data_IF_095384930339
#
_entry.id   IF_095384930339
#
_cell.length_a   1.000
_cell.length_b   1.000
_cell.length_c   1.000
_cell.angle_alpha   90.00
_cell.angle_beta   90.00
_cell.angle_gamma   90.00
#
_symmetry.space_group_name_H-M   'P 1'
#
loop_
_entity.id
_entity.type
_entity.pdbx_description
1 polymer ?
#
# COMPACT_ATOMS: atom_id res chain seq x y z
N UNK A 1 108.36 34.14 49.68
CA UNK A 1 107.68 33.26 50.06
C UNK A 1 108.71 32.62 51.13
N UNK A 2 107.59 32.80 51.95
CA UNK A 2 108.30 32.41 53.69
C UNK A 2 107.32 30.88 53.96
N UNK A 3 108.33 29.92 53.57
CA UNK A 3 107.70 28.09 53.68
C UNK A 3 107.12 27.94 55.23
N UNK A 4 105.91 28.10 54.92
CA UNK A 4 105.37 27.22 56.09
C UNK A 4 105.94 25.76 56.34
N UNK A 5 106.58 25.62 57.50
CA UNK A 5 107.16 24.49 57.72
C UNK A 5 106.01 23.68 58.36
N UNK A 6 105.74 22.55 57.46
CA UNK A 6 104.77 21.51 58.33
C UNK A 6 105.51 20.83 59.10
N UNK A 7 105.03 21.29 60.58
CA UNK A 7 105.42 20.59 61.88
C UNK A 7 104.62 19.16 61.69
N UNK A 8 105.36 18.34 61.42
CA UNK A 8 104.98 16.99 61.15
C UNK A 8 104.92 16.34 62.62
N UNK A 9 103.28 16.05 62.87
CA UNK A 9 102.96 14.94 64.06
C UNK A 9 103.79 14.11 63.76
N UNK A 10 104.85 13.76 64.79
CA UNK A 10 105.44 12.45 65.52
C UNK A 10 104.73 11.79 66.46
N UNK A 11 104.32 10.63 66.28
CA UNK A 11 103.33 9.67 67.24
C UNK A 11 104.62 8.94 68.11
N UNK A 12 104.34 8.69 68.96
CA UNK A 12 105.29 8.10 69.75
C UNK A 12 105.15 6.38 69.83
N UNK A 13 105.59 5.48 69.95
CA UNK A 13 105.25 3.99 69.73
C UNK A 13 104.24 3.55 70.85
N UNK A 14 104.36 4.12 72.31
CA UNK A 14 103.32 3.62 73.30
C UNK A 14 101.70 4.27 72.89
N UNK A 15 101.63 5.54 72.23
CA UNK A 15 100.82 6.46 72.08
C UNK A 15 100.36 5.38 70.47
N UNK A 16 101.03 4.75 69.12
CA UNK A 16 100.29 3.50 68.65
C UNK A 16 100.32 2.65 68.96
N UNK A 17 100.64 2.04 70.04
CA UNK A 17 99.92 0.75 70.39
C UNK A 17 98.31 1.02 71.41
N UNK A 18 98.31 2.40 71.56
CA UNK A 18 97.61 2.77 72.26
C UNK A 18 96.26 2.71 71.61
N UNK A 19 96.38 3.41 70.59
CA UNK A 19 95.87 3.88 69.21
C UNK A 19 95.55 2.29 68.66
N UNK A 20 96.50 1.42 68.50
CA UNK A 20 96.43 0.36 67.28
C UNK A 20 95.08 -0.52 68.53
N UNK A 21 95.63 -0.51 70.00
CA UNK A 21 94.50 -1.51 70.70
C UNK A 21 93.47 -1.11 70.81
N UNK A 22 92.99 0.18 70.28
CA UNK A 22 91.64 0.90 70.55
C UNK A 22 90.75 0.72 69.15
N UNK A 23 91.48 1.09 67.70
CA UNK A 23 91.40 0.22 66.68
C UNK A 23 90.51 -0.66 66.36
N UNK A 24 91.62 -1.73 66.21
CA UNK A 24 91.60 -3.00 65.84
C UNK A 24 90.11 -3.51 66.06
N UNK A 25 89.57 -3.52 67.71
CA UNK A 25 88.70 -4.31 68.53
C UNK A 25 87.38 -3.63 68.24
N UNK A 26 87.55 -1.93 67.59
CA UNK A 26 86.64 -1.30 66.90
C UNK A 26 85.98 -1.56 66.06
N UNK A 27 86.87 -1.65 65.32
CA UNK A 27 87.01 -2.36 63.42
C UNK A 27 86.14 -3.44 63.20
N UNK A 28 86.81 -4.43 64.32
CA UNK A 28 86.02 -5.79 64.02
C UNK A 28 84.74 -5.97 64.31
N UNK A 29 84.33 -5.15 65.22
CA UNK A 29 83.20 -5.00 65.96
C UNK A 29 82.33 -4.16 64.88
N UNK A 30 82.80 -3.45 64.05
CA UNK A 30 82.48 -2.52 62.75
C UNK A 30 82.00 -3.74 61.67
N UNK A 31 83.00 -4.50 61.65
CA UNK A 31 82.97 -5.48 60.35
C UNK A 31 81.32 -6.53 60.74
N UNK A 32 82.06 -6.93 61.98
CA UNK A 32 80.46 -7.85 62.40
C UNK A 32 79.37 -7.24 62.51
N UNK A 33 78.92 -6.07 62.68
CA UNK A 33 78.02 -5.53 62.97
C UNK A 33 77.55 -5.18 61.37
N UNK A 34 78.34 -4.44 60.24
CA UNK A 34 77.94 -4.53 58.80
C UNK A 34 77.72 -5.70 58.36
N UNK A 35 78.17 -7.14 58.35
CA UNK A 35 77.75 -8.26 58.13
C UNK A 35 76.39 -8.50 58.51
N UNK A 36 76.25 -8.02 59.77
CA UNK A 36 74.66 -8.79 60.31
C UNK A 36 73.57 -7.91 60.07
N UNK A 37 73.91 -6.26 59.45
CA UNK A 37 72.72 -5.88 58.82
C UNK A 37 72.47 -5.81 57.20
N UNK A 38 74.01 -6.70 56.68
CA UNK A 38 73.92 -7.01 54.87
C UNK A 38 73.24 -8.17 55.37
N UNK A 39 73.36 -9.55 56.21
CA UNK A 39 72.62 -10.31 55.96
C UNK A 39 71.06 -10.14 56.34
N UNK A 40 70.42 -9.30 57.89
CA UNK A 40 69.32 -8.65 57.64
C UNK A 40 68.43 -8.11 56.58
N UNK A 41 69.13 -7.09 55.49
CA UNK A 41 68.87 -6.44 54.58
C UNK A 41 68.74 -7.59 53.21
N UNK A 42 69.83 -8.28 53.29
CA UNK A 42 69.50 -9.92 52.28
C UNK A 42 68.54 -11.22 52.34
N UNK A 43 68.33 -10.85 54.13
CA UNK A 43 67.24 -12.01 53.97
C UNK A 43 65.75 -10.93 54.31
N UNK A 44 65.41 -9.42 54.12
CA UNK A 44 64.46 -8.61 54.08
C UNK A 44 64.14 -8.51 52.64
N UNK A 45 65.06 -8.58 51.76
CA UNK A 45 64.97 -8.23 50.24
C UNK A 45 64.05 -9.50 49.87
N UNK A 46 64.80 -10.44 50.36
CA UNK A 46 64.68 -12.12 49.44
C UNK A 46 63.52 -12.34 49.90
N UNK A 47 62.58 -12.06 51.47
CA UNK A 47 61.47 -12.45 52.05
C UNK A 47 60.50 -11.48 50.86
N UNK A 48 60.46 -9.94 50.75
CA UNK A 48 59.87 -8.91 49.57
C UNK A 48 59.74 -9.43 48.37
N UNK A 49 61.24 -10.17 47.97
CA UNK A 49 60.91 -10.74 46.59
C UNK A 49 60.00 -11.71 46.16
N UNK A 50 59.56 -12.96 47.49
CA UNK A 50 59.26 -13.92 47.42
C UNK A 50 57.75 -13.53 47.82
N UNK A 51 57.27 -12.47 48.60
CA UNK A 51 56.11 -11.78 48.36
C UNK A 51 55.71 -11.45 47.22
N UNK A 52 56.41 -10.84 46.41
CA UNK A 52 56.22 -10.08 45.09
C UNK A 52 55.40 -11.20 44.16
N UNK A 53 56.79 -12.45 43.89
CA UNK A 53 56.35 -13.24 42.95
C UNK A 53 54.99 -14.18 43.49
N UNK A 54 54.58 -14.61 44.73
CA UNK A 54 53.25 -15.31 45.27
C UNK A 54 52.18 -14.31 44.39
N UNK A 55 52.09 -12.81 44.23
CA UNK A 55 51.09 -11.81 44.79
C UNK A 55 51.14 -11.51 42.98
N UNK A 56 52.01 -11.51 42.12
CA UNK A 56 52.07 -11.51 40.71
C UNK A 56 51.41 -12.95 40.29
N UNK A 57 52.15 -14.18 41.00
CA UNK A 57 51.08 -15.41 40.33
C UNK A 57 49.59 -15.29 40.85
N UNK A 58 49.44 -14.93 41.76
CA UNK A 58 48.01 -15.10 41.98
C UNK A 58 47.09 -14.21 41.34
N UNK A 59 47.91 -12.94 40.81
CA UNK A 59 46.98 -12.07 39.86
C UNK A 59 47.30 -12.41 38.29
N UNK A 60 47.79 -12.88 38.12
CA UNK A 60 48.13 -14.00 36.88
C UNK A 60 46.93 -14.85 36.85
N UNK A 61 47.32 -15.60 37.46
CA UNK A 61 46.02 -17.01 37.73
C UNK A 61 44.72 -16.45 38.37
N UNK A 62 44.35 -15.22 38.37
CA UNK A 62 42.98 -14.18 38.91
C UNK A 62 42.47 -14.02 36.94
N UNK A 63 43.66 -13.01 36.58
CA UNK A 63 43.48 -12.57 35.69
C UNK A 63 42.86 -13.62 33.94
N UNK A 64 43.64 -15.18 33.96
CA UNK A 64 43.17 -15.62 33.48
C UNK A 64 41.87 -16.87 33.39
N UNK A 65 41.58 -16.75 34.17
CA UNK A 65 40.11 -17.48 35.17
C UNK A 65 39.38 -16.20 34.72
N UNK A 66 39.46 -15.06 35.15
CA UNK A 66 38.36 -14.17 34.26
C UNK A 66 38.11 -13.78 33.03
N UNK A 67 38.98 -14.04 32.21
CA UNK A 67 39.31 -14.02 30.99
C UNK A 67 38.67 -15.17 29.93
N UNK A 68 38.98 -16.49 30.76
CA UNK A 68 38.29 -17.43 30.29
C UNK A 68 36.53 -17.43 30.46
N UNK A 69 36.64 -16.79 31.45
CA UNK A 69 35.18 -16.56 31.66
C UNK A 69 34.13 -15.45 30.99
N UNK A 70 35.30 -14.46 30.43
CA UNK A 70 34.77 -13.43 29.09
C UNK A 70 34.66 -14.46 27.76
N UNK A 71 35.64 -15.10 27.89
CA UNK A 71 35.23 -15.79 26.20
C UNK A 71 34.18 -16.62 26.05
N UNK A 72 33.54 -17.64 27.22
CA UNK A 72 33.08 -18.17 27.64
C UNK A 72 31.43 -17.30 27.58
N UNK A 73 31.26 -16.13 27.54
CA UNK A 73 30.37 -15.22 27.84
C UNK A 73 30.32 -15.01 26.03
N UNK A 74 31.04 -14.42 25.71
CA UNK A 74 31.01 -13.88 24.42
C UNK A 74 30.72 -15.31 23.56
N UNK A 75 31.22 -16.61 23.61
CA UNK A 75 30.46 -17.69 22.86
C UNK A 75 29.22 -17.55 23.11
N UNK A 76 28.70 -17.58 24.38
CA UNK A 76 27.27 -17.87 24.57
C UNK A 76 26.44 -16.68 24.00
N UNK A 77 26.78 -15.82 24.15
CA UNK A 77 26.55 -14.45 23.41
C UNK A 77 26.07 -14.46 21.74
N UNK A 78 27.01 -14.70 21.30
CA UNK A 78 27.11 -14.88 20.11
C UNK A 78 26.60 -16.20 19.06
N UNK A 79 26.80 -17.50 20.25
CA UNK A 79 25.79 -18.89 19.80
C UNK A 79 24.12 -18.04 20.02
N UNK A 80 23.37 -17.13 20.80
CA UNK A 80 22.18 -16.96 21.76
C UNK A 80 21.79 -15.73 19.99
N UNK A 81 22.58 -14.99 19.47
CA UNK A 81 22.35 -14.00 18.70
C UNK A 81 22.83 -14.80 17.48
N UNK A 82 22.94 -15.76 16.85
CA UNK A 82 23.05 -16.65 15.97
C UNK A 82 21.60 -17.16 15.86
N UNK A 83 21.22 -17.77 16.66
CA UNK A 83 20.07 -18.59 16.77
C UNK A 83 18.58 -17.68 17.01
N UNK A 84 18.94 -16.37 17.32
CA UNK A 84 17.52 -15.35 17.05
C UNK A 84 17.96 -15.23 15.77
N UNK A 85 18.96 -14.74 14.73
CA UNK A 85 18.94 -14.62 13.58
C UNK A 85 18.49 -15.58 12.62
N UNK A 86 18.92 -16.63 12.67
CA UNK A 86 18.12 -17.73 12.12
C UNK A 86 16.70 -18.35 12.36
N UNK A 87 15.71 -17.83 13.63
CA UNK A 87 14.49 -17.81 14.38
C UNK A 87 14.36 -16.42 13.20
N UNK A 88 14.42 -15.71 12.82
CA UNK A 88 13.82 -14.27 12.73
C UNK A 88 13.89 -14.55 11.07
N UNK A 89 15.48 -14.78 10.06
CA UNK A 89 15.24 -15.08 8.86
C UNK A 89 14.20 -15.93 8.70
N UNK A 90 13.80 -17.23 9.55
CA UNK A 90 12.76 -18.38 8.91
C UNK A 90 11.41 -17.57 8.86
N UNK A 91 11.06 -17.17 9.95
CA UNK A 91 9.97 -16.51 10.18
C UNK A 91 9.88 -15.20 9.19
N UNK A 92 10.33 -14.13 8.57
CA UNK A 92 10.66 -13.71 7.41
C UNK A 92 10.23 -14.45 6.55
N UNK A 93 11.18 -15.32 5.49
CA UNK A 93 10.92 -16.25 5.00
C UNK A 93 9.41 -17.07 4.74
N UNK A 94 8.92 -17.74 5.70
CA UNK A 94 7.92 -18.15 5.85
C UNK A 94 6.69 -16.82 5.66
N UNK A 95 6.76 -15.60 5.79
CA UNK A 95 6.42 -14.73 5.58
C UNK A 95 5.95 -14.06 4.36
N UNK A 96 7.08 -13.79 4.02
CA UNK A 96 7.46 -13.88 2.39
C UNK A 96 6.41 -14.85 1.09
N UNK A 97 7.18 -15.79 1.61
CA UNK A 97 5.83 -17.09 0.57
C UNK A 97 4.91 -17.13 1.04
N UNK A 98 3.91 -16.63 2.18
CA UNK A 98 2.48 -16.67 2.81
C UNK A 98 2.22 -15.28 1.69
N UNK A 99 3.07 -14.51 1.70
CA UNK A 99 2.26 -12.92 0.98
C UNK A 99 2.29 -13.36 -0.46
N UNK A 100 3.54 -14.15 -1.02
CA UNK A 100 3.64 -14.39 -2.55
C UNK A 100 2.03 -15.12 -2.59
N UNK A 101 1.77 -16.21 -1.94
CA UNK A 101 1.10 -16.57 -2.71
C UNK A 101 -0.64 -15.92 -2.08
N UNK A 102 -0.60 -15.12 -1.14
CA UNK A 102 -1.89 -14.50 -1.50
C UNK A 102 -1.91 -13.22 -2.84
N UNK A 103 -0.62 -13.26 -2.97
CA UNK A 103 -0.62 -12.02 -4.18
C UNK A 103 -1.30 -12.89 -5.25
N UNK A 104 -0.64 -14.10 -5.51
CA UNK A 104 -0.85 -14.74 -6.97
C UNK A 104 -2.30 -15.66 -6.46
N UNK A 105 -2.52 -15.48 -5.60
CA UNK A 105 -4.65 -16.09 -5.49
C UNK A 105 -5.56 -14.78 -5.67
N UNK A 106 -5.27 -13.51 -5.16
CA UNK A 106 -5.76 -12.23 -5.56
C UNK A 106 -5.65 -12.23 -7.48
N UNK A 107 -4.31 -12.03 -7.71
CA UNK A 107 -4.23 -12.03 -9.41
C UNK A 107 -4.90 -13.11 -10.14
N UNK A 108 -5.09 -14.36 -9.60
CA UNK A 108 -5.45 -15.38 -10.32
C UNK A 108 -7.75 -14.89 -10.31
N UNK A 109 -7.93 -14.64 -8.88
CA UNK A 109 -9.35 -13.97 -8.72
C UNK A 109 -9.45 -12.91 -9.49
N UNK A 110 -8.50 -11.83 -9.96
CA UNK A 110 -8.79 -10.59 -10.12
C UNK A 110 -9.18 -11.36 -12.19
N UNK A 111 -8.26 -12.09 -12.54
CA UNK A 111 -8.02 -12.71 -13.93
C UNK A 111 -9.74 -13.37 -14.27
N UNK A 112 -10.66 -13.98 -13.29
CA UNK A 112 -11.09 -15.20 -13.19
C UNK A 112 -12.20 -13.41 -13.20
N UNK A 113 -12.75 -12.58 -12.44
CA UNK A 113 -13.34 -11.63 -12.53
C UNK A 113 -13.39 -10.94 -13.12
N UNK A 114 -11.93 -10.54 -14.28
CA UNK A 114 -11.93 -9.92 -15.43
C UNK A 114 -12.87 -11.03 -17.00
N UNK A 115 -12.56 -11.90 -16.46
CA UNK A 115 -12.97 -13.18 -17.80
C UNK A 115 -14.97 -13.08 -17.33
N UNK A 116 -15.35 -13.18 -16.36
CA UNK A 116 -16.45 -13.39 -15.98
C UNK A 116 -17.26 -12.08 -16.43
N UNK A 117 -16.83 -10.85 -15.92
CA UNK A 117 -17.59 -9.60 -16.33
C UNK A 117 -17.54 -9.64 -17.69
N UNK A 118 -16.41 -9.46 -18.78
CA UNK A 118 -16.42 -9.29 -20.24
C UNK A 118 -17.37 -10.28 -20.64
N UNK A 119 -17.45 -11.29 -20.38
CA UNK A 119 -18.36 -12.68 -20.92
C UNK A 119 -19.82 -11.96 -20.55
N UNK A 120 -20.37 -11.61 -19.47
CA UNK A 120 -20.88 -11.11 -19.17
C UNK A 120 -21.83 -9.46 -19.98
N UNK A 121 -21.09 -8.71 -20.02
CA UNK A 121 -20.92 -7.63 -20.37
C UNK A 121 -21.41 -7.66 -22.51
N UNK A 122 -20.65 -8.84 -22.82
CA UNK A 122 -21.02 -8.83 -24.43
C UNK A 122 -22.36 -9.84 -24.17
N UNK A 123 -22.32 -10.49 -23.59
CA UNK A 123 -23.86 -11.20 -23.71
C UNK A 123 -25.10 -10.39 -23.44
N UNK A 124 -24.86 -9.18 -22.37
CA UNK A 124 -25.89 -8.54 -22.39
C UNK A 124 -25.90 -7.28 -23.56
N UNK A 125 -24.81 -7.07 -24.48
CA UNK A 125 -24.43 -6.31 -25.40
C UNK A 125 -25.24 -7.14 -26.66
N UNK A 126 -25.20 -8.33 -26.54
CA UNK A 126 -26.22 -8.82 -27.67
C UNK A 126 -27.35 -9.28 -27.21
N UNK A 127 -28.11 -9.37 -26.44
CA UNK A 127 -29.02 -9.68 -26.15
C UNK A 127 -29.79 -8.03 -25.78
N UNK A 128 -29.24 -7.28 -25.73
CA UNK A 128 -30.03 -5.68 -25.95
C UNK A 128 -29.64 -5.35 -27.67
N UNK A 129 -29.29 -5.80 -28.41
CA UNK A 129 -28.72 -5.63 -29.95
C UNK A 129 -30.03 -6.75 -30.61
N UNK A 130 -30.30 -7.73 -30.18
CA UNK A 130 -31.64 -8.22 -30.84
C UNK A 130 -32.63 -7.55 -30.01
N UNK A 131 -32.76 -7.12 -28.82
CA UNK A 131 -34.33 -6.15 -27.88
C UNK A 131 -34.62 -5.21 -29.12
N UNK A 132 -33.04 -4.52 -29.55
CA UNK A 132 -33.64 -3.28 -30.20
C UNK A 132 -34.05 -3.43 -32.13
N UNK A 133 -33.07 -5.01 -32.86
CA UNK A 133 -33.59 -5.49 -33.53
C UNK A 133 -35.43 -5.72 -33.90
N UNK A 134 -35.60 -6.33 -32.36
CA UNK A 134 -37.36 -6.65 -32.73
C UNK A 134 -38.05 -5.25 -32.20
N UNK A 135 -37.60 -4.38 -31.71
CA UNK A 135 -38.44 -3.20 -31.52
C UNK A 135 -38.46 -2.31 -33.29
N UNK A 136 -37.55 -2.61 -33.65
CA UNK A 136 -37.06 -2.12 -35.38
C UNK A 136 -38.41 -2.64 -36.31
N UNK A 137 -38.28 -3.83 -36.09
CA UNK A 137 -39.28 -5.09 -36.84
C UNK A 137 -40.91 -4.50 -36.40
N UNK A 138 -40.81 -4.54 -35.31
CA UNK A 138 -42.45 -3.65 -35.00
C UNK A 138 -42.78 -2.68 -35.09
N UNK A 139 -41.60 -1.31 -35.54
CA UNK A 139 -42.28 -0.19 -35.69
C UNK A 139 -42.20 -0.55 -37.22
N UNK A 140 -41.49 -0.79 -38.20
CA UNK A 140 -42.35 -1.56 -39.39
C UNK A 140 -43.31 -1.99 -39.76
N UNK A 141 -43.59 -2.62 -38.93
CA UNK A 141 -44.82 -3.75 -38.68
C UNK A 141 -46.01 -2.58 -38.39
N UNK A 142 -46.01 -1.48 -37.87
CA UNK A 142 -46.65 -0.41 -37.30
C UNK A 142 -47.05 0.43 -38.69
N UNK A 143 -45.86 0.84 -39.60
CA UNK A 143 -45.71 1.99 -40.30
C UNK A 143 -46.86 0.82 -41.75
N UNK A 144 -46.56 -0.08 -41.38
CA UNK A 144 -46.91 -0.56 -43.16
C UNK A 144 -48.73 -0.74 -42.46
N UNK A 145 -49.27 -0.92 -41.46
CA UNK A 145 -50.59 -1.22 -40.63
C UNK A 145 -51.01 0.70 -40.88
N UNK A 146 -50.26 1.41 -40.41
CA UNK A 146 -50.80 2.72 -40.77
C UNK A 146 -50.59 3.04 -42.29
N UNK A 147 -49.86 2.81 -43.35
CA UNK A 147 -50.02 2.97 -44.91
C UNK A 147 -51.30 2.44 -45.06
N UNK A 148 -51.59 1.28 -44.63
CA UNK A 148 -52.90 0.42 -45.01
C UNK A 148 -54.50 1.30 -44.41
N UNK A 149 -54.14 2.05 -43.67
CA UNK A 149 -55.25 3.14 -42.80
C UNK A 149 -55.49 3.76 -43.64
N UNK A 150 -54.43 4.53 -43.77
CA UNK A 150 -54.54 5.70 -45.01
C UNK A 150 -55.14 5.64 -46.11
N UNK A 151 -54.74 4.61 -46.76
CA UNK A 151 -55.15 3.57 -47.93
C UNK A 151 -56.74 3.11 -48.21
N UNK A 152 -57.59 3.09 -46.64
CA UNK A 152 -58.51 2.91 -46.54
C UNK A 152 -59.77 4.31 -46.01
N UNK A 153 -59.04 4.88 -45.59
CA UNK A 153 -59.41 6.61 -44.83
C UNK A 153 -59.66 7.31 -46.54
N UNK A 154 -58.66 7.26 -47.66
CA UNK A 154 -58.56 7.38 -48.48
C UNK A 154 -59.76 7.05 -49.48
N UNK A 155 -60.30 6.11 -49.62
CA UNK A 155 -61.26 4.98 -50.09
C UNK A 155 -63.21 5.61 -49.41
N UNK A 156 -62.70 5.54 -48.04
CA UNK A 156 -64.10 6.05 -47.50
C UNK A 156 -63.94 7.62 -47.42
N UNK A 157 -63.20 8.48 -48.07
CA UNK A 157 -63.41 9.80 -48.18
C UNK A 157 -63.99 9.95 -49.57
N UNK A 158 -63.23 9.19 -50.51
CA UNK A 158 -64.00 9.08 -51.86
C UNK A 158 -65.24 8.94 -51.75
N UNK A 159 -65.73 7.60 -51.09
CA UNK A 159 -66.81 7.18 -51.44
C UNK A 159 -67.88 8.36 -50.49
N UNK A 160 -67.37 8.86 -49.54
CA UNK A 160 -68.33 9.65 -48.71
C UNK A 160 -68.80 10.92 -49.56
N UNK A 161 -67.72 11.39 -50.76
CA UNK A 161 -67.93 12.50 -51.78
C UNK A 161 -68.75 11.97 -52.80
N UNK A 162 -68.50 10.74 -53.11
CA UNK A 162 -69.46 10.45 -54.68
C UNK A 162 -71.27 9.96 -53.97
N UNK A 163 -71.24 10.20 -52.64
CA UNK A 163 -72.27 9.75 -51.92
C UNK A 163 -73.31 11.38 -51.40
N UNK A 164 -72.33 12.31 -51.19
CA UNK A 164 -72.86 13.46 -51.04
C UNK A 164 -73.25 13.97 -52.39
N UNK A 165 -71.92 14.23 -53.16
CA UNK A 165 -72.38 14.53 -54.61
C UNK A 165 -73.96 14.02 -55.66
N UNK A 166 -74.14 12.54 -54.74
CA UNK A 166 -75.57 11.97 -55.51
C UNK A 166 -76.72 12.79 -55.09
N UNK A 167 -76.74 12.32 -53.13
CA UNK A 167 -77.49 13.41 -52.71
C UNK A 167 -77.98 14.59 -52.98
N UNK A 168 -76.85 15.44 -53.18
CA UNK A 168 -76.72 17.04 -53.43
C UNK A 168 -78.12 17.27 -54.80
N UNK A 169 -77.35 16.20 -55.68
CA UNK A 169 -78.11 15.83 -57.24
C UNK A 169 -79.45 15.55 -57.28
N UNK A 170 -79.86 14.43 -56.30
CA UNK A 170 -81.23 14.44 -56.19
C UNK A 170 -82.19 15.25 -55.72
N UNK A 171 -81.65 15.61 -54.74
CA UNK A 171 -82.50 16.92 -53.75
C UNK A 171 -82.58 18.19 -54.64
N UNK A 172 -81.78 18.89 -55.83
CA UNK A 172 -81.73 19.11 -56.72
C UNK A 172 -82.83 19.27 -57.81
N UNK A 173 -82.53 17.81 -57.99
CA UNK A 173 -83.96 17.66 -59.07
C UNK A 173 -85.11 17.64 -58.46
N UNK A 174 -85.56 17.15 -57.37
CA UNK A 174 -86.89 17.39 -56.65
C UNK A 174 -87.15 18.54 -56.46
N UNK A 175 -86.19 19.63 -56.00
CA UNK A 175 -86.51 21.48 -56.10
C UNK A 175 -86.94 21.26 -57.46
N UNK A 176 -86.33 21.50 -58.54
CA UNK A 176 -86.92 21.58 -59.59
C UNK A 176 -88.03 21.38 -59.99
N UNK A 177 -88.20 20.06 -59.44
CA UNK A 177 -89.36 19.01 -60.19
C UNK A 177 -90.64 20.31 -59.17
N UNK A 178 -90.45 20.40 -58.00
CA UNK A 178 -92.01 21.00 -57.37
C UNK A 178 -91.87 22.41 -57.66
N UNK A 179 -90.91 22.88 -58.10
CA UNK A 179 -90.96 24.62 -58.94
C UNK A 179 -91.47 24.07 -60.15
N UNK A 180 -91.53 23.23 -61.00
CA UNK A 180 -92.40 22.95 -62.42
C UNK A 180 -93.92 22.53 -62.27
N UNK A 181 -93.89 21.91 -60.97
CA UNK A 181 -95.39 21.36 -60.62
C UNK A 181 -95.87 22.42 -60.43
N UNK A 182 -95.65 23.88 -59.22
CA UNK A 182 -96.04 24.76 -58.97
C UNK A 182 -96.47 25.65 -59.94
N UNK A 183 -95.05 26.07 -60.88
CA UNK A 183 -95.37 26.81 -62.12
C UNK A 183 -96.73 26.30 -63.20
N UNK A 184 -96.78 25.01 -63.32
CA UNK A 184 -97.86 24.16 -64.08
C UNK A 184 -98.73 24.30 -63.32
N UNK A 185 -99.21 24.38 -61.93
CA UNK A 185 -100.39 24.90 -61.27
C UNK A 185 -100.81 25.98 -61.70
N UNK A 186 -99.89 27.13 -61.16
CA UNK A 186 -99.82 28.23 -61.85
C UNK A 186 -100.89 29.24 -63.16
N UNK A 187 -100.20 28.38 -63.88
CA UNK A 187 -100.48 29.03 -65.72
C UNK A 187 -101.53 27.97 -65.61
N UNK A 188 -101.90 26.91 -65.19
CA UNK A 188 -103.58 26.40 -65.21
C UNK A 188 -104.22 27.69 -64.22
N UNK A 189 -104.32 28.01 -63.15
CA UNK A 189 -105.12 28.77 -62.60
C UNK A 189 -105.16 30.18 -63.47
N UNK A 190 -104.12 30.42 -63.98
CA UNK A 190 -104.49 31.96 -64.45
C UNK A 190 -104.99 31.58 -66.05
N UNK A 191 -105.12 30.76 -66.35
CA UNK A 191 -105.94 30.67 -67.74
C UNK A 191 -107.38 30.44 -67.27
N UNK A 192 -108.06 29.85 -65.80
CA UNK A 192 -109.17 29.85 -65.25
C UNK A 192 -109.33 31.09 -65.20
N UNK A 193 -108.90 31.86 -64.39
CA UNK A 193 -109.08 33.02 -64.29
C UNK A 193 -109.35 34.14 -65.58
N UNK A 194 -108.43 33.92 -66.41
CA UNK A 194 -108.48 34.93 -67.86
C UNK A 194 -109.97 34.07 -68.52
N UNK A 195 -109.99 32.95 -68.62
CA UNK A 195 -111.36 32.63 -69.00
C UNK A 195 -112.56 32.83 -68.40
N UNK A 196 -112.59 32.72 -66.81
CA UNK A 196 -113.80 33.41 -65.94
C UNK A 196 -113.95 35.09 -66.38
N UNK A 197 -112.96 35.47 -66.74
CA UNK A 197 -112.62 37.51 -67.16
C UNK A 197 -113.17 37.63 -68.41
N UNK A 198 -112.94 36.52 -69.70
CA UNK A 198 -113.27 36.96 -70.85
C UNK A 198 -114.69 36.34 -71.33
N UNK A 199 -115.22 35.81 -70.21
CA UNK A 199 -116.87 35.22 -70.46
C UNK A 199 -117.59 36.62 -69.38
N UNK A 200 -116.96 37.34 -69.71
CA UNK A 200 -118.30 38.87 -69.10
C UNK A 200 -118.22 39.46 -70.65
N UNK A 201 -118.05 38.99 -71.50
CA UNK A 201 -119.40 39.76 -72.69
C UNK A 201 -119.98 38.35 -73.61
#
# INVERSE_FOLDING_TARGET
MTEEKEEGLTLDRKTMDILVTNIIPTSKYFEVRFDNLQQQIDTKFGYLQQQMDVRIDHLQQQMDVRFGQVDLKIDNLQQQMDMKIDNLQQQMDMKIDHLQQQVDDVKTGMRSLEDNMNKRFTTMQSDMDKRFEQVDKRFEQIDKRFEQIDVKLDKLIERVDVKIDAGLRENRILTVRLFTFALGFAAISMVGLLGKMLQIF
#
